data_IF_445076099478
#
_entry.id   IF_445076099478
#
_cell.length_a   1.000
_cell.length_b   1.000
_cell.length_c   1.000
_cell.angle_alpha   90.00
_cell.angle_beta   90.00
_cell.angle_gamma   90.00
#
_symmetry.space_group_name_H-M   'P 1'
#
loop_
_entity.id
_entity.type
_entity.pdbx_description
1 polymer ?
#
# COMPACT_ATOMS: atom_id res chain seq x y z
N UNK A 1 -16.21 5.98 10.74
CA UNK A 1 -14.54 6.59 11.46
C UNK A 1 -15.26 8.28 11.29
N UNK A 2 -16.06 8.72 11.66
CA UNK A 2 -16.14 10.38 11.92
C UNK A 2 -14.88 10.84 12.88
N UNK A 3 -14.11 9.59 13.78
CA UNK A 3 -13.43 10.28 14.80
C UNK A 3 -12.02 10.11 13.67
N UNK A 4 -11.42 9.78 13.15
CA UNK A 4 -10.79 9.83 11.92
C UNK A 4 -10.10 10.66 11.04
N UNK A 5 -11.53 10.96 11.11
CA UNK A 5 -11.24 12.63 9.82
C UNK A 5 -11.16 13.45 10.88
N UNK A 6 -11.88 13.21 12.00
CA UNK A 6 -11.92 15.02 12.94
C UNK A 6 -10.42 14.78 13.84
N UNK A 7 -9.57 13.71 13.63
CA UNK A 7 -8.60 13.57 14.48
C UNK A 7 -7.49 13.97 13.68
N UNK A 8 -7.44 13.97 12.67
CA UNK A 8 -6.59 14.13 11.48
C UNK A 8 -6.61 15.64 11.21
N UNK A 9 -7.77 16.56 10.62
CA UNK A 9 -7.85 17.23 11.04
C UNK A 9 -7.29 18.38 12.50
N UNK A 10 -7.77 18.20 13.55
CA UNK A 10 -6.96 18.74 14.43
C UNK A 10 -5.53 19.22 14.45
N UNK A 11 -4.63 18.35 13.92
CA UNK A 11 -3.35 18.28 13.72
C UNK A 11 -2.70 19.40 12.85
N UNK A 12 -3.50 19.97 12.20
CA UNK A 12 -3.33 21.04 11.24
C UNK A 12 -3.31 22.49 11.72
N UNK A 13 -3.03 23.20 12.08
CA UNK A 13 -3.04 24.90 12.80
C UNK A 13 -2.18 25.77 11.63
N UNK A 14 -3.23 26.31 11.11
CA UNK A 14 -2.96 27.61 10.38
C UNK A 14 -2.26 28.51 11.48
N UNK A 15 -1.15 28.89 11.13
CA UNK A 15 -0.30 29.96 11.16
C UNK A 15 0.76 30.35 9.96
N UNK A 16 0.05 31.96 9.66
CA UNK A 16 -0.03 32.85 8.83
C UNK A 16 0.05 32.04 7.15
N UNK A 17 -1.11 31.74 7.27
CA UNK A 17 -1.44 30.65 5.54
C UNK A 17 -0.63 29.51 5.19
N UNK A 18 0.14 29.34 6.13
CA UNK A 18 0.60 27.79 6.08
C UNK A 18 0.24 26.52 7.04
N UNK A 19 -0.15 25.51 6.48
CA UNK A 19 -0.43 24.54 7.03
C UNK A 19 0.79 23.96 7.78
N UNK A 20 1.10 23.66 9.00
CA UNK A 20 1.91 23.38 10.42
C UNK A 20 1.18 21.86 10.70
N UNK A 21 2.13 20.63 10.24
CA UNK A 21 1.78 19.60 11.02
C UNK A 21 2.28 19.88 12.13
N UNK A 22 1.37 19.39 13.41
CA UNK A 22 1.80 19.37 14.73
C UNK A 22 2.35 17.56 14.97
N UNK A 23 3.95 17.58 14.97
CA UNK A 23 4.47 16.68 14.50
C UNK A 23 4.35 15.79 16.39
N UNK A 24 4.28 16.26 17.44
CA UNK A 24 4.36 16.23 18.59
C UNK A 24 3.21 15.21 18.97
N UNK A 25 2.05 16.31 18.67
CA UNK A 25 0.60 15.85 18.72
C UNK A 25 -0.06 14.49 17.99
N UNK A 26 1.21 14.15 16.87
CA UNK A 26 0.56 13.02 16.17
C UNK A 26 1.48 11.45 16.94
N UNK A 27 2.74 12.10 17.50
CA UNK A 27 3.62 11.29 18.13
C UNK A 27 2.99 10.85 19.06
N UNK A 28 2.11 11.28 20.10
CA UNK A 28 1.54 10.81 21.19
C UNK A 28 -0.10 9.76 20.46
N UNK A 29 -0.23 9.23 19.46
CA UNK A 29 -1.06 8.17 19.23
C UNK A 29 -0.23 7.52 18.89
N UNK A 30 1.09 7.28 18.74
CA UNK A 30 1.50 6.23 18.91
C UNK A 30 2.87 5.50 19.64
N UNK A 31 1.83 4.26 20.92
CA UNK A 31 2.48 4.03 21.77
C UNK A 31 3.72 3.32 22.09
N UNK A 32 4.26 2.87 20.34
CA UNK A 32 5.87 2.48 20.74
C UNK A 32 6.96 3.56 20.82
N UNK A 33 6.26 4.66 20.30
CA UNK A 33 7.29 6.01 20.47
C UNK A 33 7.02 6.76 21.96
N UNK A 34 6.57 6.16 22.77
CA UNK A 34 6.84 5.79 24.40
C UNK A 34 8.01 5.58 25.31
N UNK A 35 8.95 4.32 24.35
CA UNK A 35 9.47 3.55 24.74
C UNK A 35 10.87 4.15 24.81
N UNK A 36 11.46 3.59 25.42
CA UNK A 36 13.24 4.06 25.76
C UNK A 36 13.82 2.72 25.44
N UNK A 37 14.91 2.96 24.90
CA UNK A 37 16.18 1.97 24.24
C UNK A 37 17.65 2.13 24.89
N UNK A 38 18.14 1.62 25.50
CA UNK A 38 19.62 2.20 25.85
C UNK A 38 19.41 3.58 26.73
N UNK A 39 18.22 3.86 27.56
CA UNK A 39 18.01 5.32 28.64
C UNK A 39 17.34 6.12 27.49
N UNK A 40 17.72 5.84 25.92
CA UNK A 40 17.35 6.92 26.10
C UNK A 40 15.64 6.98 24.91
N UNK A 41 15.35 8.23 24.28
CA UNK A 41 13.84 8.19 23.42
C UNK A 41 14.11 6.94 22.59
N UNK A 42 13.15 6.07 21.84
CA UNK A 42 13.29 5.36 20.65
C UNK A 42 13.37 6.64 19.37
N UNK A 43 14.34 6.20 18.69
CA UNK A 43 14.34 6.84 17.39
C UNK A 43 13.91 5.41 16.49
N UNK A 44 12.79 5.68 15.89
CA UNK A 44 12.45 4.48 15.20
C UNK A 44 12.66 5.15 13.31
N UNK A 45 13.31 4.58 12.30
CA UNK A 45 13.52 4.71 11.16
C UNK A 45 13.42 3.83 10.05
N UNK A 46 12.69 2.68 10.57
CA UNK A 46 12.51 1.44 9.71
C UNK A 46 10.81 1.13 9.21
N UNK A 47 10.75 2.10 9.09
CA UNK A 47 8.55 2.73 8.53
C UNK A 47 8.26 1.86 7.19
N UNK A 48 9.83 1.80 6.50
CA UNK A 48 9.44 1.43 4.89
C UNK A 48 9.40 -0.18 5.23
N UNK A 49 10.76 -1.15 5.72
CA UNK A 49 9.78 -2.42 6.41
C UNK A 49 8.16 -2.70 7.45
N UNK A 50 8.23 -1.51 8.16
CA UNK A 50 6.99 -1.79 8.83
C UNK A 50 6.43 -1.03 9.70
N UNK A 51 5.69 0.34 9.58
CA UNK A 51 4.58 1.15 10.05
C UNK A 51 4.45 0.94 11.57
N UNK A 52 4.96 1.57 12.59
CA UNK A 52 4.11 1.76 13.98
C UNK A 52 2.80 1.90 13.50
N UNK A 53 1.88 1.02 14.97
CA UNK A 53 1.09 1.41 14.68
C UNK A 53 0.16 2.46 15.60
N UNK A 54 -0.94 3.21 15.44
CA UNK A 54 -1.26 4.17 16.40
C UNK A 54 -2.30 3.35 17.09
N UNK A 55 -2.57 4.14 18.63
CA UNK A 55 -3.47 3.31 19.30
C UNK A 55 -4.30 2.97 18.81
N UNK A 56 -5.36 3.74 17.68
CA UNK A 56 -6.41 3.45 17.48
C UNK A 56 -7.00 2.24 16.63
N UNK A 57 -5.77 1.79 15.63
CA UNK A 57 -5.96 0.81 14.93
C UNK A 57 -5.54 -0.27 15.60
N UNK A 58 -4.89 -0.18 17.14
CA UNK A 58 -4.82 -1.57 18.46
C UNK A 58 -5.97 -1.67 18.41
N UNK A 59 -6.61 -0.39 19.34
CA UNK A 59 -7.51 -0.43 19.79
C UNK A 59 -8.92 -1.56 19.20
N UNK A 60 -9.22 -0.61 17.28
CA UNK A 60 -9.95 -1.46 16.61
C UNK A 60 -9.38 -3.30 16.03
N UNK A 61 -8.30 -3.45 16.67
CA UNK A 61 -8.14 -5.04 16.08
C UNK A 61 -8.42 -5.71 17.66
N UNK A 62 -8.29 -5.28 18.76
CA UNK A 62 -8.64 -5.58 19.68
C UNK A 62 -10.28 -5.79 19.95
N UNK A 63 -11.22 -4.67 19.39
CA UNK A 63 -11.90 -4.38 19.50
C UNK A 63 -13.12 -5.83 17.98
N UNK A 64 -12.45 -5.79 17.59
CA UNK A 64 -12.87 -7.07 16.50
C UNK A 64 -12.82 -8.39 16.89
N UNK A 65 -11.48 -8.47 17.74
CA UNK A 65 -11.17 -10.17 18.30
C UNK A 65 -12.17 -10.43 19.55
N UNK A 66 -12.34 -9.38 20.29
CA UNK A 66 -13.21 -9.25 21.46
C UNK A 66 -14.55 -9.78 21.32
N UNK A 67 -15.53 -8.50 20.59
CA UNK A 67 -16.78 -8.17 20.10
C UNK A 67 -17.30 -8.76 18.79
N UNK A 68 -16.63 -9.16 18.03
CA UNK A 68 -17.32 -9.05 16.59
C UNK A 68 -16.67 -10.40 15.22
N UNK A 69 -15.77 -10.88 16.13
CA UNK A 69 -15.04 -11.27 15.29
C UNK A 69 -15.75 -13.19 14.45
N UNK A 70 -16.11 -12.62 13.64
CA UNK A 70 -17.07 -13.36 12.61
C UNK A 70 -16.40 -13.82 11.52
N UNK A 71 -17.49 -14.92 10.51
CA UNK A 71 -16.40 -15.61 9.46
C UNK A 71 -17.67 -14.25 8.62
N UNK A 72 -16.71 -13.80 7.95
CA UNK A 72 -16.98 -12.71 6.86
C UNK A 72 -17.26 -13.10 5.54
N UNK A 73 -18.54 -12.94 4.62
CA UNK A 73 -19.27 -13.20 3.19
C UNK A 73 -19.41 -14.72 3.39
N UNK A 74 -19.72 -15.26 4.62
CA UNK A 74 -20.13 -16.83 5.00
C UNK A 74 -20.83 -17.59 5.53
N UNK A 75 -21.82 -16.23 6.84
CA UNK A 75 -22.28 -16.02 7.81
C UNK A 75 -23.90 -15.77 7.44
N UNK A 76 -24.71 -16.65 7.77
CA UNK A 76 -25.96 -16.23 8.27
C UNK A 76 -26.33 -16.16 9.63
N UNK A 77 -25.85 -15.45 10.16
CA UNK A 77 -25.84 -14.84 11.78
C UNK A 77 -25.71 -13.43 11.93
N UNK A 78 -26.27 -12.81 12.74
CA UNK A 78 -25.88 -11.61 13.25
C UNK A 78 -24.57 -11.41 13.36
N UNK A 79 -23.46 -11.84 13.67
CA UNK A 79 -21.60 -11.11 13.90
C UNK A 79 -21.35 -11.27 12.73
N UNK A 80 -21.72 -12.77 11.66
CA UNK A 80 -21.19 -12.10 10.13
C UNK A 80 -21.74 -11.11 9.74
N UNK A 81 -23.09 -10.97 9.44
CA UNK A 81 -23.14 -9.39 9.12
C UNK A 81 -22.96 -7.98 9.47
N UNK A 82 -22.18 -8.15 11.00
CA UNK A 82 -21.68 -7.28 11.63
C UNK A 82 -20.53 -6.99 10.91
N UNK A 83 -19.55 -8.05 10.94
CA UNK A 83 -18.12 -7.89 10.38
C UNK A 83 -18.07 -7.50 8.65
N UNK A 84 -19.47 -8.17 7.76
CA UNK A 84 -19.83 -7.79 6.51
C UNK A 84 -19.69 -6.14 6.32
N UNK A 85 -20.78 -5.57 7.25
CA UNK A 85 -21.42 -4.36 7.02
C UNK A 85 -19.92 -3.62 7.16
N UNK A 86 -19.10 -4.00 8.17
CA UNK A 86 -17.88 -3.00 8.61
C UNK A 86 -17.04 -3.11 7.89
N UNK A 87 -16.85 -4.38 6.85
CA UNK A 87 -15.70 -4.67 5.76
C UNK A 87 -15.47 -3.72 4.47
N UNK A 88 -17.13 -3.83 3.80
CA UNK A 88 -17.59 -3.08 3.20
C UNK A 88 -17.67 -1.55 3.21
N UNK A 89 -17.93 -1.01 4.38
CA UNK A 89 -17.84 0.19 4.71
C UNK A 89 -16.18 0.82 5.00
N UNK A 90 -15.33 -0.19 5.75
CA UNK A 90 -14.05 0.61 5.49
C UNK A 90 -13.24 0.03 3.65
N UNK A 91 -14.05 -0.79 2.99
CA UNK A 91 -13.82 -1.09 1.39
C UNK A 91 -14.22 0.68 1.16
N UNK A 92 -15.42 1.04 0.96
CA UNK A 92 -15.83 2.45 0.48
C UNK A 92 -14.47 3.44 1.03
N UNK A 93 -13.87 3.49 2.23
CA UNK A 93 -13.51 4.35 2.69
C UNK A 93 -12.03 4.42 2.31
N UNK A 94 -11.78 2.88 1.37
CA UNK A 94 -10.20 3.26 1.00
C UNK A 94 -10.35 3.27 -0.89
N UNK A 95 -11.98 3.28 -0.89
CA UNK A 95 -11.61 3.53 -2.35
C UNK A 95 -12.06 5.11 -2.50
N UNK A 96 -12.64 5.97 -1.76
CA UNK A 96 -12.72 6.96 -1.76
C UNK A 96 -11.54 8.00 -1.72
N UNK A 97 -10.06 7.24 -0.58
CA UNK A 97 -9.00 7.72 -0.18
C UNK A 97 -8.41 7.61 -1.79
N UNK A 98 -8.37 6.53 -2.48
CA UNK A 98 -7.56 6.49 -3.40
C UNK A 98 -8.31 6.75 -5.25
N UNK A 99 -9.34 7.03 -4.92
CA UNK A 99 -10.40 7.66 -5.98
C UNK A 99 -10.75 6.87 -6.95
N UNK A 100 -10.81 5.71 -6.33
CA UNK A 100 -11.62 4.09 -6.98
C UNK A 100 -13.15 4.35 -6.91
N UNK A 101 -13.48 3.34 -7.56
CA UNK A 101 -14.62 2.65 -7.15
C UNK A 101 -14.54 1.42 -6.19
N UNK A 102 -15.38 1.02 -5.09
CA UNK A 102 -15.04 -0.23 -4.49
C UNK A 102 -14.49 -1.09 -4.68
N UNK A 103 -15.71 -1.76 -5.52
CA UNK A 103 -15.57 -2.58 -6.81
C UNK A 103 -13.64 -3.30 -7.24
N UNK A 104 -12.97 -2.08 -7.36
CA UNK A 104 -12.08 -1.58 -7.68
C UNK A 104 -10.85 -2.38 -6.44
N UNK A 105 -10.95 -1.62 -5.28
CA UNK A 105 -10.43 -2.00 -4.34
C UNK A 105 -10.16 -3.74 -3.62
N UNK A 106 -9.04 -4.57 -3.82
CA UNK A 106 -8.79 -5.75 -3.32
C UNK A 106 -8.18 -5.96 -2.49
N UNK A 107 -8.16 -6.45 -1.04
CA UNK A 107 -7.42 -6.61 0.14
C UNK A 107 -6.93 -7.75 -0.37
N UNK A 108 -5.37 -7.74 0.25
CA UNK A 108 -3.99 -8.71 -0.06
C UNK A 108 -3.36 -8.74 1.12
N UNK A 109 -2.82 -9.78 1.49
CA UNK A 109 -1.95 -10.10 2.57
C UNK A 109 -0.51 -8.59 3.10
N UNK A 110 -0.12 -8.28 1.91
CA UNK A 110 0.89 -7.47 1.77
C UNK A 110 0.62 -7.20 0.22
N UNK A 111 2.08 -5.83 -0.09
CA UNK A 111 2.78 -5.80 -1.72
C UNK A 111 2.95 -6.96 -2.12
N UNK A 112 3.79 -7.23 -1.72
CA UNK A 112 4.43 -8.68 -2.06
C UNK A 112 3.20 -9.28 -2.68
N UNK A 113 2.67 -10.00 -2.05
CA UNK A 113 1.14 -10.86 -2.85
C UNK A 113 -0.04 -10.06 -4.01
N UNK A 114 0.09 -8.36 -3.98
CA UNK A 114 -0.19 -7.73 -4.80
C UNK A 114 0.00 -7.98 -5.99
N UNK A 115 1.20 -7.74 -5.75
CA UNK A 115 2.51 -7.71 -6.90
C UNK A 115 2.25 -9.01 -7.77
N UNK A 116 2.55 -10.11 -7.19
CA UNK A 116 2.73 -11.46 -7.23
C UNK A 116 1.00 -12.10 -8.21
N UNK A 117 0.04 -11.40 -7.47
CA UNK A 117 -1.02 -11.40 -7.95
C UNK A 117 -1.78 -10.73 -9.67
N UNK A 118 -0.69 -9.48 -9.54
CA UNK A 118 -1.38 -8.82 -11.01
C UNK A 118 -0.58 -9.54 -11.72
N UNK A 119 1.16 -10.25 -11.44
CA UNK A 119 2.22 -10.98 -12.38
C UNK A 119 1.68 -12.29 -12.94
N UNK A 120 1.32 -12.89 -11.91
CA UNK A 120 0.76 -14.05 -12.36
C UNK A 120 -1.02 -14.58 -13.01
N UNK A 121 -1.79 -13.48 -12.37
CA UNK A 121 -3.61 -13.48 -12.56
C UNK A 121 -3.27 -12.54 -13.74
N UNK A 122 -2.51 -11.33 -14.34
CA UNK A 122 -2.78 -10.76 -15.44
C UNK A 122 -1.67 -10.75 -16.25
N UNK A 123 -0.35 -10.94 -15.95
CA UNK A 123 0.92 -10.79 -16.80
C UNK A 123 1.11 -12.18 -17.63
N UNK A 124 0.49 -13.64 -17.01
CA UNK A 124 0.57 -14.94 -17.58
C UNK A 124 -0.01 -15.42 -18.88
N UNK A 125 -1.44 -14.20 -18.53
CA UNK A 125 -2.79 -14.91 -19.44
C UNK A 125 -2.81 -13.78 -20.16
N UNK A 126 -1.97 -12.68 -20.26
CA UNK A 126 -1.69 -11.40 -21.64
C UNK A 126 -0.65 -10.89 -22.26
N UNK A 127 0.57 -11.38 -21.58
CA UNK A 127 1.51 -11.64 -22.03
C UNK A 127 2.40 -12.08 -22.85
N UNK A 128 2.81 -12.22 -24.32
CA UNK A 128 3.13 -12.98 -25.41
C UNK A 128 4.70 -12.78 -26.08
N UNK A 129 5.41 -13.84 -26.50
CA UNK A 129 6.58 -13.50 -26.92
C UNK A 129 6.82 -12.09 -27.41
N UNK A 130 7.73 -11.40 -27.39
CA UNK A 130 8.08 -9.99 -27.96
C UNK A 130 7.62 -8.71 -26.98
N UNK A 131 6.63 -8.92 -25.89
CA UNK A 131 5.72 -7.95 -25.22
C UNK A 131 6.56 -7.76 -24.18
N UNK A 132 6.30 -5.91 -23.98
CA UNK A 132 7.88 -5.76 -22.93
C UNK A 132 7.18 -5.22 -21.50
N UNK A 133 8.15 -5.91 -20.39
CA UNK A 133 7.72 -5.22 -19.12
C UNK A 133 8.82 -4.25 -18.59
N UNK A 134 8.62 -3.04 -18.41
CA UNK A 134 9.15 -2.00 -18.02
C UNK A 134 9.40 -1.72 -16.18
N UNK A 135 10.28 -1.77 -15.95
CA UNK A 135 10.92 -2.26 -14.43
C UNK A 135 12.07 -1.16 -14.20
N UNK A 136 12.61 -0.36 -13.10
CA UNK A 136 13.42 0.23 -13.02
C UNK A 136 14.61 -1.06 -12.22
N UNK A 137 16.01 -0.41 -12.06
CA UNK A 137 17.64 -1.06 -11.24
C UNK A 137 17.07 -0.96 -10.01
N UNK A 138 15.98 0.09 -9.49
CA UNK A 138 15.77 0.65 -8.09
C UNK A 138 14.65 -0.40 -7.02
N UNK A 139 13.81 -1.24 -7.95
CA UNK A 139 13.17 -1.50 -7.42
C UNK A 139 13.04 -3.16 -6.03
N UNK A 140 12.09 -2.87 -5.66
CA UNK A 140 11.88 -4.11 -4.29
C UNK A 140 12.25 -5.12 -5.11
N UNK A 141 12.53 -6.45 -4.48
CA UNK A 141 12.60 -7.48 -4.86
C UNK A 141 10.84 -8.39 -5.77
N UNK A 142 10.11 -7.86 -4.87
CA UNK A 142 8.64 -8.30 -4.59
C UNK A 142 8.07 -7.51 -6.14
N UNK A 143 8.78 -6.68 -6.52
CA UNK A 143 8.38 -5.79 -8.37
C UNK A 143 9.24 -6.24 -9.04
N UNK A 144 10.21 -7.34 -8.88
CA UNK A 144 11.07 -7.89 -9.84
C UNK A 144 11.12 -9.25 -10.45
N UNK A 145 11.12 -9.93 -8.83
CA UNK A 145 10.98 -11.39 -9.71
C UNK A 145 10.13 -11.85 -9.87
N UNK A 146 8.67 -11.67 -9.96
CA UNK A 146 7.40 -11.78 -10.53
C UNK A 146 7.34 -11.89 -11.60
N UNK A 147 7.94 -10.74 -12.22
CA UNK A 147 8.04 -10.78 -13.79
C UNK A 147 9.36 -11.38 -14.44
N UNK A 148 10.55 -11.70 -13.71
CA UNK A 148 11.45 -12.73 -14.37
C UNK A 148 10.71 -14.06 -14.67
N UNK A 149 9.86 -14.27 -13.58
CA UNK A 149 9.00 -15.70 -13.74
C UNK A 149 7.87 -15.45 -15.05
N UNK A 150 7.24 -14.69 -14.85
CA UNK A 150 6.19 -14.40 -15.94
C UNK A 150 6.98 -14.13 -17.17
N UNK A 151 8.42 -13.40 -17.46
CA UNK A 151 8.71 -13.66 -18.79
C UNK A 151 9.32 -15.06 -19.20
N UNK A 152 9.86 -15.92 -17.98
CA UNK A 152 10.39 -17.41 -18.99
C UNK A 152 9.07 -17.87 -19.01
N UNK A 153 7.85 -17.55 -18.92
CA UNK A 153 6.62 -18.66 -19.44
C UNK A 153 6.09 -17.69 -20.38
N UNK A 154 6.18 -16.77 -20.66
CA UNK A 154 5.33 -16.05 -21.32
C UNK A 154 6.31 -15.75 -22.79
N UNK A 155 7.46 -15.70 -23.01
CA UNK A 155 8.63 -14.77 -23.77
C UNK A 155 8.65 -13.18 -23.77
N UNK A 156 8.09 -12.79 -22.40
CA UNK A 156 8.08 -11.28 -22.65
C UNK A 156 9.56 -11.03 -22.46
N UNK A 157 9.66 -9.90 -22.55
CA UNK A 157 11.17 -9.01 -22.89
C UNK A 157 11.49 -7.98 -21.23
N UNK A 158 12.04 -8.36 -20.31
CA UNK A 158 12.31 -7.50 -19.08
C UNK A 158 13.20 -6.09 -19.62
N UNK A 159 12.67 -4.76 -19.64
CA UNK A 159 13.54 -3.94 -20.21
C UNK A 159 13.77 -3.03 -19.06
N UNK A 160 14.46 -2.10 -18.59
CA UNK A 160 14.70 -1.40 -17.52
C UNK A 160 14.60 0.00 -17.92
N UNK A 161 14.03 0.81 -16.80
CA UNK A 161 13.70 2.50 -16.97
C UNK A 161 14.60 2.94 -16.57
N UNK A 162 15.61 4.10 -17.01
CA UNK A 162 17.26 4.48 -16.52
C UNK A 162 16.88 5.22 -15.25
N UNK A 163 17.31 5.50 -14.23
CA UNK A 163 17.66 6.37 -13.57
C UNK A 163 18.14 7.87 -14.08
N UNK A 164 18.24 8.79 -13.22
CA UNK A 164 19.04 10.09 -13.28
C UNK A 164 20.04 10.07 -12.26
N UNK A 165 20.74 11.07 -12.53
CA UNK A 165 22.23 10.92 -11.40
C UNK A 165 21.68 10.83 -10.03
N UNK A 166 20.60 11.58 -9.74
CA UNK A 166 19.97 11.65 -8.40
C UNK A 166 19.20 10.08 -8.32
N UNK A 167 19.14 9.09 -8.84
CA UNK A 167 18.79 7.95 -8.85
C UNK A 167 16.98 7.93 -8.77
N UNK A 168 16.36 8.61 -9.73
CA UNK A 168 15.23 9.31 -9.76
C UNK A 168 14.43 8.40 -10.94
N UNK A 169 13.15 8.10 -11.04
CA UNK A 169 12.71 7.54 -12.44
C UNK A 169 12.11 9.58 -12.73
N UNK A 170 12.42 9.61 -13.96
CA UNK A 170 11.94 10.83 -14.81
C UNK A 170 10.95 10.54 -15.74
N UNK A 171 10.05 11.35 -15.85
CA UNK A 171 8.94 11.16 -17.18
C UNK A 171 9.64 11.29 -18.44
N UNK A 172 10.87 12.30 -18.46
CA UNK A 172 11.79 11.48 -20.21
C UNK A 172 12.09 10.08 -20.13
N UNK A 173 12.79 9.35 -19.22
CA UNK A 173 13.85 8.42 -19.14
C UNK A 173 12.34 7.03 -19.67
N UNK A 174 10.96 7.78 -18.96
CA UNK A 174 10.02 6.51 -18.79
C UNK A 174 9.61 6.83 -20.48
N UNK A 175 9.38 7.93 -21.15
CA UNK A 175 9.44 8.15 -22.58
C UNK A 175 10.08 7.52 -23.26
N UNK A 176 11.08 7.82 -23.05
CA UNK A 176 12.54 6.50 -23.82
C UNK A 176 12.48 5.18 -23.95
N UNK A 177 11.78 4.39 -22.84
CA UNK A 177 11.90 3.20 -22.74
C UNK A 177 10.78 2.96 -23.05
N UNK A 178 9.51 3.41 -23.32
CA UNK A 178 8.38 3.13 -23.31
C UNK A 178 8.51 2.42 -25.47
N UNK A 179 7.88 2.11 -26.01
CA UNK A 179 8.02 1.22 -27.01
C UNK A 179 6.53 0.85 -27.37
N UNK A 180 6.06 0.52 -28.72
CA UNK A 180 4.81 -0.18 -29.10
C UNK A 180 5.05 -1.49 -28.57
N UNK A 181 5.54 -2.42 -28.30
CA UNK A 181 5.93 -3.66 -27.68
C UNK A 181 5.43 -3.22 -26.56
N UNK A 182 5.99 -2.32 -25.51
CA UNK A 182 5.70 -2.19 -23.90
C UNK A 182 3.73 -2.43 -23.46
N UNK A 183 3.68 -3.60 -22.82
CA UNK A 183 2.55 -3.47 -22.02
C UNK A 183 2.06 -3.09 -20.65
N UNK A 184 3.83 -3.22 -19.91
CA UNK A 184 3.39 -3.17 -19.04
C UNK A 184 4.57 -2.16 -18.06
N UNK A 185 4.24 -1.18 -17.54
CA UNK A 185 5.21 -0.55 -16.74
C UNK A 185 5.23 -0.95 -14.81
N UNK A 186 6.06 -1.42 -14.09
CA UNK A 186 5.80 -1.57 -13.23
C UNK A 186 6.90 -1.21 -12.19
N UNK A 187 6.70 -0.11 -11.57
CA UNK A 187 6.91 1.03 -10.27
C UNK A 187 6.52 0.65 -9.12
N UNK A 188 7.43 0.77 -8.19
CA UNK A 188 7.27 0.93 -6.68
C UNK A 188 8.11 2.24 -6.00
#
# INVERSE_FOLDING_TARGET
CRIFKRKIFRCFERKGGTIMLDVLKIREDFPMLKKTMHGKPLIYLDNGATTLKPQCVIDSVCDYLTNYSGNAHRGDYDLSHEVDTKFEYVRSIVADFIHCKPEEVVYTYGSSDSLNMVAFGYGVTHLKEGDEVLITLAEHASNTLPWFEVAKHTGAIIKYIDLDEEGKVTLENVKKAVTEHTKIISLA
#
